data_IF_511454997825
#
_entry.id   IF_511454997825
#
_cell.length_a   1.000
_cell.length_b   1.000
_cell.length_c   1.000
_cell.angle_alpha   90.00
_cell.angle_beta   90.00
_cell.angle_gamma   90.00
#
_symmetry.space_group_name_H-M   'P 1'
#
loop_
_entity.id
_entity.type
_entity.pdbx_description
1 polymer ?
#
# COMPACT_ATOMS: atom_id res chain seq x y z
N UNK A 1 26.12 16.80 -45.04
CA UNK A 1 25.88 15.60 -43.55
C UNK A 1 27.00 15.78 -42.21
N UNK A 2 26.82 16.94 -41.45
CA UNK A 2 27.48 17.41 -40.54
C UNK A 2 26.32 17.79 -38.91
N UNK A 3 25.26 18.77 -39.54
CA UNK A 3 23.96 19.08 -38.68
C UNK A 3 23.36 17.58 -38.08
N UNK A 4 23.31 16.37 -38.86
CA UNK A 4 22.99 15.13 -37.64
C UNK A 4 23.76 14.83 -36.70
N UNK A 5 24.96 15.08 -36.33
CA UNK A 5 25.66 14.80 -35.08
C UNK A 5 26.03 15.49 -34.01
N UNK A 6 25.47 16.79 -34.23
CA UNK A 6 25.49 18.19 -33.32
C UNK A 6 24.05 17.61 -32.54
N UNK A 7 23.17 17.36 -33.39
CA UNK A 7 21.63 17.26 -32.72
C UNK A 7 21.74 16.06 -31.84
N UNK A 8 22.00 14.73 -32.36
CA UNK A 8 22.43 13.69 -31.13
C UNK A 8 23.01 14.32 -30.11
N UNK A 9 23.83 14.81 -29.90
CA UNK A 9 24.49 15.28 -29.10
C UNK A 9 23.98 16.04 -28.02
N UNK A 10 23.21 17.00 -28.26
CA UNK A 10 22.40 17.61 -28.05
C UNK A 10 21.63 17.05 -27.25
N UNK A 11 21.39 16.09 -28.21
CA UNK A 11 19.60 15.74 -27.48
C UNK A 11 19.90 14.49 -26.38
N UNK A 12 21.34 14.05 -26.02
CA UNK A 12 21.60 13.14 -25.14
C UNK A 12 22.07 14.14 -24.08
N UNK A 13 22.62 15.07 -23.96
CA UNK A 13 22.53 15.75 -22.24
C UNK A 13 21.43 16.09 -21.91
N UNK A 14 20.54 16.44 -23.18
CA UNK A 14 19.67 17.09 -22.31
C UNK A 14 18.67 15.89 -21.72
N UNK A 15 18.79 14.74 -22.07
CA UNK A 15 17.98 13.48 -21.36
C UNK A 15 19.09 13.25 -20.22
N UNK A 16 20.32 13.23 -20.63
CA UNK A 16 21.06 13.25 -19.48
C UNK A 16 20.85 14.21 -17.89
N UNK A 17 20.29 15.16 -18.03
CA UNK A 17 20.16 16.20 -17.27
C UNK A 17 18.54 15.84 -16.35
N UNK A 18 17.69 15.54 -17.28
CA UNK A 18 16.39 14.92 -17.11
C UNK A 18 16.45 13.71 -15.80
N UNK A 19 17.32 12.87 -15.95
CA UNK A 19 17.60 11.23 -15.46
C UNK A 19 18.35 12.29 -14.12
N UNK A 20 19.16 12.49 -13.93
CA UNK A 20 20.09 12.91 -12.54
C UNK A 20 19.10 14.04 -11.57
N UNK A 21 18.46 14.77 -12.34
CA UNK A 21 17.11 15.58 -11.51
C UNK A 21 16.34 14.66 -10.50
N UNK A 22 15.95 13.26 -10.92
CA UNK A 22 15.07 12.84 -10.93
C UNK A 22 15.30 11.93 -9.62
N UNK A 23 14.81 12.05 -8.71
CA UNK A 23 14.93 11.40 -6.82
C UNK A 23 13.75 10.48 -6.88
N UNK A 24 14.61 8.95 -7.22
CA UNK A 24 13.22 8.07 -7.63
C UNK A 24 13.17 7.40 -6.23
N UNK A 25 12.20 7.89 -5.65
CA UNK A 25 11.37 7.79 -4.21
C UNK A 25 11.22 6.12 -4.53
N UNK A 26 12.36 4.92 -4.38
CA UNK A 26 12.12 4.10 -4.41
C UNK A 26 11.03 3.66 -3.33
N UNK A 27 9.72 3.41 -3.55
CA UNK A 27 8.85 2.79 -3.21
C UNK A 27 8.81 1.48 -2.57
N UNK A 28 9.43 0.74 -1.51
CA UNK A 28 9.86 0.29 -1.12
C UNK A 28 8.66 -0.71 -0.80
N UNK A 29 8.12 -1.30 -1.60
CA UNK A 29 6.90 -2.26 -1.45
C UNK A 29 7.15 -3.59 -0.90
N UNK A 30 7.08 -3.18 0.68
CA UNK A 30 7.31 -3.85 2.05
C UNK A 30 6.08 -5.18 1.91
N UNK A 31 6.29 -5.85 1.40
CA UNK A 31 5.29 -6.71 1.32
C UNK A 31 5.07 -7.05 2.62
N UNK A 32 3.90 -6.77 2.96
CA UNK A 32 3.77 -7.14 4.66
C UNK A 32 3.45 -8.37 4.73
N UNK A 33 4.22 -9.37 5.24
CA UNK A 33 3.95 -10.61 5.11
C UNK A 33 2.90 -10.62 6.68
N UNK A 34 1.64 -11.64 6.54
CA UNK A 34 0.52 -11.45 8.10
C UNK A 34 0.77 -13.43 8.22
N UNK A 35 0.52 -13.53 9.16
CA UNK A 35 0.58 -14.80 9.51
C UNK A 35 -1.20 -15.09 9.23
N UNK A 36 -1.09 -16.29 8.93
CA UNK A 36 -3.03 -16.92 8.15
C UNK A 36 -3.62 -17.31 9.74
N UNK A 37 -3.12 -16.94 10.53
CA UNK A 37 -4.24 -17.55 12.38
C UNK A 37 -5.02 -16.39 11.91
N UNK A 38 -6.06 -17.31 12.36
CA UNK A 38 -7.38 -16.56 12.64
C UNK A 38 -7.88 -16.28 13.93
N UNK A 39 -8.17 -14.92 14.20
CA UNK A 39 -8.65 -14.20 15.35
C UNK A 39 -10.00 -14.80 15.94
N UNK A 40 -10.23 -14.99 16.95
CA UNK A 40 -11.53 -15.17 17.56
C UNK A 40 -11.48 -13.96 17.71
N UNK A 41 -13.20 -13.29 16.98
CA UNK A 41 -13.60 -12.18 17.16
C UNK A 41 -15.09 -12.24 17.05
N UNK A 42 -15.91 -10.62 17.02
CA UNK A 42 -17.01 -10.78 16.63
C UNK A 42 -17.68 -10.42 15.45
N UNK A 43 -17.19 -9.26 15.33
CA UNK A 43 -17.31 -8.85 13.40
C UNK A 43 -16.36 -7.25 13.34
N UNK A 44 -15.79 -7.10 12.35
CA UNK A 44 -15.46 -5.99 11.88
C UNK A 44 -16.14 -4.63 11.37
N UNK A 45 -16.05 -3.67 11.22
CA UNK A 45 -16.09 -2.26 10.72
C UNK A 45 -15.04 -1.87 9.88
N UNK A 46 -15.37 -1.46 8.05
CA UNK A 46 -14.03 -0.90 7.80
C UNK A 46 -14.60 0.49 6.81
N UNK A 47 -13.66 1.57 6.92
CA UNK A 47 -14.27 3.01 6.55
C UNK A 47 -14.73 2.74 4.93
N UNK A 48 -14.48 1.98 4.10
CA UNK A 48 -15.25 1.60 2.96
C UNK A 48 -16.40 0.66 2.82
N UNK A 49 -16.93 0.27 3.91
CA UNK A 49 -18.14 -0.15 4.60
C UNK A 49 -19.40 0.81 5.47
N UNK A 50 -18.88 1.63 5.78
CA UNK A 50 -19.38 2.47 6.75
C UNK A 50 -19.66 2.01 8.00
N UNK A 51 -21.02 2.03 8.77
CA UNK A 51 -21.15 0.98 9.74
C UNK A 51 -21.60 -0.13 10.04
N UNK A 52 -20.98 -0.76 8.44
CA UNK A 52 -21.86 -2.16 8.50
C UNK A 52 -20.99 -2.95 9.20
N UNK A 53 -21.18 -3.97 9.79
CA UNK A 53 -20.65 -4.93 10.56
C UNK A 53 -20.78 -6.34 9.36
N UNK A 54 -18.88 -6.54 9.45
CA UNK A 54 -18.74 -7.52 8.43
C UNK A 54 -18.28 -9.14 9.44
N UNK A 55 -18.67 -9.95 9.14
CA UNK A 55 -18.25 -11.04 9.82
C UNK A 55 -17.38 -12.13 8.89
N UNK A 56 -16.56 -11.97 8.42
CA UNK A 56 -15.45 -12.31 7.60
C UNK A 56 -14.88 -13.62 8.29
N UNK A 57 -14.82 -15.31 7.57
CA UNK A 57 -15.02 -16.15 8.10
C UNK A 57 -13.41 -16.54 8.73
N UNK A 58 -12.19 -15.85 8.25
CA UNK A 58 -11.41 -15.89 8.66
C UNK A 58 -10.47 -14.40 8.63
N UNK A 59 -10.00 -13.73 9.60
CA UNK A 59 -9.02 -12.70 9.33
C UNK A 59 -8.25 -12.53 11.30
N UNK A 60 -7.28 -11.37 11.26
CA UNK A 60 -6.33 -11.01 11.93
C UNK A 60 -6.55 -9.32 12.04
N UNK A 61 -5.40 -8.84 13.01
CA UNK A 61 -5.06 -7.64 13.14
C UNK A 61 -4.33 -7.24 11.45
N UNK A 62 -3.22 -8.26 11.34
CA UNK A 62 -2.38 -8.16 10.39
C UNK A 62 -3.01 -8.24 8.78
N UNK A 63 -4.03 -9.08 8.85
CA UNK A 63 -4.46 -9.04 7.57
C UNK A 63 -5.65 -8.41 7.06
N UNK A 64 -5.90 -7.77 8.60
CA UNK A 64 -7.45 -7.25 7.51
C UNK A 64 -6.85 -5.38 7.24
N UNK A 65 -7.57 -4.97 6.26
CA UNK A 65 -7.16 -4.02 5.45
C UNK A 65 -7.36 -2.54 6.33
N UNK A 66 -6.17 -1.90 6.37
CA UNK A 66 -5.74 -0.49 6.50
C UNK A 66 -6.94 0.11 7.27
N UNK A 67 -6.98 0.35 8.45
CA UNK A 67 -8.46 1.39 8.88
C UNK A 67 -9.47 0.64 9.30
N UNK A 68 -9.36 -1.02 8.58
CA UNK A 68 -10.62 -1.74 9.96
C UNK A 68 -10.24 -1.94 10.89
N UNK A 69 -11.89 -1.78 11.76
CA UNK A 69 -11.80 -2.26 13.42
C UNK A 69 -11.93 -3.58 13.07
N UNK A 70 -11.42 -4.36 13.94
CA UNK A 70 -12.05 -5.69 14.86
C UNK A 70 -12.18 -5.45 15.87
N UNK A 71 -13.47 -5.95 16.21
CA UNK A 71 -14.41 -5.79 17.55
C UNK A 71 -14.73 -7.31 17.88
N UNK A 72 -14.24 -7.78 19.28
CA UNK A 72 -14.61 -8.96 19.87
C UNK A 72 -16.39 -8.86 20.43
N UNK A 73 -16.91 -10.60 20.82
CA UNK A 73 -17.91 -10.50 20.73
C UNK A 73 -19.10 -9.73 21.79
N UNK A 74 -18.03 -9.17 22.35
CA UNK A 74 -19.03 -7.95 23.38
C UNK A 74 -18.60 -6.61 22.96
N UNK A 75 -18.40 -6.35 21.85
CA UNK A 75 -17.88 -5.00 20.98
C UNK A 75 -16.63 -4.34 21.65
N UNK A 76 -15.84 -5.12 22.54
CA UNK A 76 -14.47 -4.43 22.50
C UNK A 76 -13.69 -4.04 21.26
N UNK A 77 -13.42 -3.17 21.08
CA UNK A 77 -12.27 -2.94 20.39
C UNK A 77 -10.85 -4.18 20.32
N UNK A 78 -10.71 -4.44 19.37
CA UNK A 78 -9.66 -5.61 19.60
C UNK A 78 -8.49 -4.97 18.65
N UNK A 79 -8.47 -4.48 17.64
CA UNK A 79 -7.12 -3.92 16.95
C UNK A 79 -7.76 -2.95 15.93
N UNK A 80 -7.11 -2.14 14.80
CA UNK A 80 -7.40 -1.52 13.72
C UNK A 80 -6.36 -1.62 12.34
N UNK A 81 -6.58 -2.24 11.78
CA UNK A 81 -5.89 -3.18 10.13
C UNK A 81 -4.94 -1.90 10.06
N UNK A 82 -3.96 -2.65 10.10
CA UNK A 82 -2.41 -1.59 9.46
C UNK A 82 -1.88 -1.58 7.89
#
# INVERSE_FOLDING_TARGET
>A
MANSKVGILTLLVLCGLFFLGSNVEYAEAKTKVCPQVCLKFGYMICPHSGDKKLYPACTNCCLAKKGCKLYGSHGKLICTGK
#
